data_IF_257203033459
#
_entry.id   IF_257203033459
#
_cell.length_a   1.000
_cell.length_b   1.000
_cell.length_c   1.000
_cell.angle_alpha   90.00
_cell.angle_beta   90.00
_cell.angle_gamma   90.00
#
_symmetry.space_group_name_H-M   'P 1'
#
loop_
_entity.id
_entity.type
_entity.pdbx_description
1 polymer ?
#
# COMPACT_ATOMS: atom_id res chain seq x y z
N UNK A 1 29.79 -27.88 12.44
CA UNK A 1 29.32 -26.32 12.21
C UNK A 1 27.69 -26.85 12.42
N UNK A 2 27.12 -27.65 13.29
CA UNK A 2 25.26 -28.02 13.19
C UNK A 2 24.74 -26.57 12.56
N UNK A 3 23.30 -25.82 12.22
CA UNK A 3 22.51 -25.04 12.15
C UNK A 3 21.87 -24.92 13.33
N UNK A 4 21.33 -24.12 14.38
CA UNK A 4 20.54 -24.08 15.29
C UNK A 4 19.16 -23.55 14.63
N UNK A 5 18.08 -24.56 14.60
CA UNK A 5 17.25 -24.15 14.51
C UNK A 5 16.01 -23.67 15.55
N UNK A 6 15.41 -22.29 15.91
CA UNK A 6 14.71 -21.46 16.24
C UNK A 6 13.74 -21.92 15.97
N UNK A 7 12.83 -22.27 16.87
CA UNK A 7 10.99 -23.12 16.43
C UNK A 7 10.44 -21.74 17.89
N UNK A 8 10.26 -20.86 17.27
CA UNK A 8 9.45 -20.18 18.44
C UNK A 8 7.83 -20.16 18.01
N UNK A 9 7.00 -20.97 19.08
CA UNK A 9 5.54 -20.64 19.71
C UNK A 9 5.25 -19.89 20.45
N UNK A 10 4.56 -18.93 20.04
CA UNK A 10 3.72 -17.73 20.63
C UNK A 10 2.53 -17.28 19.73
N UNK A 11 1.85 -17.50 19.42
CA UNK A 11 0.74 -16.61 17.77
C UNK A 11 -0.60 -15.89 18.30
N UNK A 12 -0.40 -16.33 20.50
CA UNK A 12 -1.60 -16.03 20.60
C UNK A 12 -1.62 -14.09 20.90
N UNK A 13 -0.43 -13.82 21.61
CA UNK A 13 -0.79 -12.57 22.38
C UNK A 13 -0.28 -11.46 21.98
N UNK A 14 0.44 -11.53 20.63
CA UNK A 14 1.67 -10.84 19.69
C UNK A 14 0.66 -9.83 19.16
N UNK A 15 -0.54 -10.56 17.77
CA UNK A 15 -1.68 -9.98 17.58
C UNK A 15 -2.68 -8.97 17.61
N UNK A 16 -2.60 -8.98 19.37
CA UNK A 16 -3.66 -8.14 19.96
C UNK A 16 -2.42 -6.80 20.70
N UNK A 17 -1.19 -7.31 20.91
CA UNK A 17 -0.45 -5.73 20.76
C UNK A 17 -0.27 -5.27 19.59
N UNK A 18 -0.44 -5.32 18.32
CA UNK A 18 0.06 -4.62 17.37
C UNK A 18 -1.10 -4.28 17.04
N UNK A 19 -2.43 -5.03 17.16
CA UNK A 19 -3.79 -4.59 16.62
C UNK A 19 -4.04 -3.06 17.84
N UNK A 20 -3.85 -3.25 19.00
CA UNK A 20 -3.80 -2.27 19.86
C UNK A 20 -3.03 -0.75 19.61
N UNK A 21 -1.47 -1.04 18.93
CA UNK A 21 -1.03 -0.37 18.61
C UNK A 21 -1.15 0.30 17.24
N UNK A 22 -2.07 -0.48 16.32
CA UNK A 22 -2.94 0.38 15.16
C UNK A 22 -3.36 1.17 15.68
N UNK A 23 -4.67 0.94 16.46
CA UNK A 23 -5.39 1.81 16.77
C UNK A 23 -5.20 2.83 17.63
N UNK A 24 -3.79 3.11 18.02
CA UNK A 24 -3.54 4.12 19.14
C UNK A 24 -2.42 5.22 18.35
N UNK A 25 -2.92 5.74 16.86
CA UNK A 25 -2.50 6.75 16.40
C UNK A 25 -3.59 7.97 15.94
N UNK A 26 -4.63 7.86 16.88
CA UNK A 26 -5.98 8.97 16.77
C UNK A 26 -5.05 10.06 17.35
N UNK A 27 -4.62 11.06 16.85
CA UNK A 27 -4.53 12.28 17.55
C UNK A 27 -5.63 12.87 18.04
N UNK A 28 -6.10 12.97 19.17
CA UNK A 28 -7.15 13.92 19.58
C UNK A 28 -7.14 15.04 19.80
N UNK A 29 -8.04 15.50 18.58
CA UNK A 29 -8.08 16.81 18.52
C UNK A 29 -8.85 17.43 20.41
N UNK A 30 -8.00 17.86 21.39
CA UNK A 30 -9.35 18.46 22.04
C UNK A 30 -9.46 19.78 21.57
N UNK A 31 -11.21 19.86 21.28
CA UNK A 31 -11.64 20.67 21.41
C UNK A 31 -12.00 21.24 22.89
N UNK A 32 -11.41 22.93 23.35
CA UNK A 32 -11.68 23.36 24.18
C UNK A 32 -13.25 23.96 24.64
N UNK A 33 -13.71 23.23 25.39
CA UNK A 33 -15.10 23.50 25.52
C UNK A 33 -15.62 24.19 26.50
N UNK A 34 -14.70 25.52 26.91
CA UNK A 34 -14.42 26.38 27.87
C UNK A 34 -15.05 27.96 27.47
N UNK A 35 -16.75 28.03 27.17
CA UNK A 35 -17.18 29.64 27.41
C UNK A 35 -18.88 29.17 27.30
N UNK A 36 -19.50 30.16 28.14
CA UNK A 36 -20.85 30.30 28.25
C UNK A 36 -21.72 30.92 27.02
N UNK A 37 -22.63 29.90 26.33
CA UNK A 37 -23.38 30.18 25.35
C UNK A 37 -24.28 31.76 26.08
N UNK A 38 -24.44 32.85 25.48
CA UNK A 38 -24.79 33.82 25.65
C UNK A 38 -25.46 34.77 24.32
N UNK A 39 -26.87 34.21 23.75
CA UNK A 39 -27.64 34.73 22.71
C UNK A 39 -27.60 36.37 22.64
N UNK A 40 -27.67 36.73 20.66
CA UNK A 40 -28.07 37.72 20.25
C UNK A 40 -27.99 37.74 18.94
N UNK A 41 -27.84 37.67 17.90
CA UNK A 41 -28.56 38.52 16.35
C UNK A 41 -26.79 38.53 16.06
N UNK A 42 -26.85 37.55 14.93
CA UNK A 42 -25.97 38.67 13.44
C UNK A 42 -26.89 37.70 13.02
N UNK A 43 -26.70 38.46 11.36
CA UNK A 43 -27.21 37.71 9.98
C UNK A 43 -26.81 36.38 9.54
N UNK A 44 -27.10 35.50 8.41
CA UNK A 44 -26.72 34.93 8.02
C UNK A 44 -26.18 35.18 6.68
N UNK A 45 -24.22 35.06 7.00
CA UNK A 45 -23.43 35.23 6.20
C UNK A 45 -23.31 33.37 5.89
N UNK A 46 -23.66 33.12 4.97
CA UNK A 46 -23.40 32.16 4.27
C UNK A 46 -21.65 32.66 3.42
N UNK A 47 -20.95 31.68 4.04
CA UNK A 47 -19.29 31.18 3.25
C UNK A 47 -18.73 30.66 4.54
N UNK A 48 -18.72 28.95 5.11
CA UNK A 48 -17.52 28.67 5.57
C UNK A 48 -17.08 26.93 4.17
N UNK A 49 -16.82 27.48 3.12
CA UNK A 49 -16.19 26.37 2.06
C UNK A 49 -15.16 26.65 1.36
N UNK A 50 -13.76 27.07 1.90
CA UNK A 50 -12.76 27.24 1.22
C UNK A 50 -11.56 26.97 1.74
N UNK A 51 -11.27 26.77 3.08
CA UNK A 51 -10.63 26.54 3.42
C UNK A 51 -9.55 25.58 4.25
N UNK A 52 -9.73 24.27 3.47
CA UNK A 52 -9.34 22.76 3.63
C UNK A 52 -8.17 22.27 2.31
N UNK A 53 -8.32 23.47 1.20
CA UNK A 53 -8.17 23.13 -0.15
C UNK A 53 -6.43 23.11 -0.09
N UNK A 54 -5.48 22.88 0.64
CA UNK A 54 -4.04 23.24 0.02
C UNK A 54 -3.32 22.64 1.23
N UNK A 55 -3.73 21.48 1.45
CA UNK A 55 -2.66 20.45 2.28
C UNK A 55 -2.22 19.54 1.84
N UNK A 56 -3.11 18.89 0.39
CA UNK A 56 -2.38 17.50 -0.68
C UNK A 56 -1.37 17.59 -1.18
N UNK A 57 0.09 16.79 -0.85
CA UNK A 57 1.52 17.28 -1.33
C UNK A 57 1.14 15.54 -2.67
N UNK A 58 0.73 15.28 -2.68
CA UNK A 58 1.32 14.12 -3.39
C UNK A 58 -0.30 13.97 -4.07
N UNK A 59 0.09 12.45 -5.45
CA UNK A 59 -1.46 12.18 -6.36
C UNK A 59 -1.99 10.80 -5.13
N UNK A 60 -0.84 10.50 -4.68
CA UNK A 60 -1.34 8.88 -3.82
C UNK A 60 -2.48 10.14 -2.81
N UNK A 61 -2.47 11.00 -2.20
CA UNK A 61 -3.09 11.13 -0.98
C UNK A 61 -4.62 12.26 -1.84
N UNK A 62 -4.59 11.91 -2.92
CA UNK A 62 -5.75 12.82 -3.43
C UNK A 62 -6.76 11.36 -3.74
N UNK A 63 -5.84 10.22 -4.02
CA UNK A 63 -6.65 8.78 -3.88
C UNK A 63 -6.89 8.28 -2.36
N UNK A 64 -6.05 8.81 -1.81
CA UNK A 64 -6.46 8.56 -0.06
C UNK A 64 -7.65 9.22 0.17
N UNK A 65 -7.56 10.34 -0.28
CA UNK A 65 -8.61 11.63 -0.08
C UNK A 65 -10.56 11.27 -0.91
N UNK A 66 -10.19 10.17 -1.59
CA UNK A 66 -10.76 9.56 -2.00
C UNK A 66 -11.51 8.10 -1.88
N UNK A 67 -10.63 8.01 -1.07
CA UNK A 67 -11.23 6.30 -0.23
C UNK A 67 -10.59 5.16 -1.40
N UNK A 68 -9.48 5.50 -1.87
CA UNK A 68 -9.06 4.21 -2.88
C UNK A 68 -8.08 3.75 -2.00
N UNK A 69 -7.67 2.68 -2.07
CA UNK A 69 -6.61 1.47 -1.08
C UNK A 69 -5.19 1.98 -1.27
N UNK A 70 -4.22 1.48 -0.62
CA UNK A 70 -2.80 1.98 -0.11
C UNK A 70 -1.82 1.78 -1.75
N UNK A 71 -2.51 0.54 -1.87
CA UNK A 71 -1.23 -0.04 -3.07
C UNK A 71 -1.66 1.15 -4.13
N UNK A 72 -3.30 1.36 -4.22
CA UNK A 72 -3.34 2.47 -5.44
C UNK A 72 -2.69 3.79 -5.25
N UNK A 73 -2.69 4.19 -4.28
CA UNK A 73 -2.37 5.36 -3.87
C UNK A 73 -0.44 5.50 -3.99
N UNK A 74 0.00 4.35 -3.70
CA UNK A 74 1.41 4.12 -3.95
C UNK A 74 1.86 4.26 -5.10
N UNK A 75 1.08 3.61 -6.11
CA UNK A 75 0.78 3.78 -7.77
C UNK A 75 0.78 5.28 -8.42
N UNK A 76 -0.17 5.94 -7.41
CA UNK A 76 -0.09 7.12 -8.28
C UNK A 76 1.35 8.26 -7.58
N UNK A 77 1.51 8.17 -6.24
CA UNK A 77 3.18 8.76 -5.84
C UNK A 77 4.06 8.08 -7.05
N UNK A 78 4.09 7.02 -7.20
CA UNK A 78 5.56 6.42 -7.56
C UNK A 78 5.27 6.89 -9.13
N UNK A 79 4.37 7.34 -10.31
CA UNK A 79 4.06 7.98 -11.16
C UNK A 79 4.16 9.38 -11.28
N UNK A 80 3.70 10.17 -9.95
CA UNK A 80 4.25 11.44 -9.73
C UNK A 80 5.86 11.69 -9.01
N UNK A 81 6.27 10.69 -9.03
CA UNK A 81 7.99 11.02 -8.45
C UNK A 81 8.41 10.88 -9.84
N UNK A 82 8.35 9.41 -10.82
CA UNK A 82 8.57 9.06 -11.96
C UNK A 82 8.87 10.26 -12.89
N UNK A 83 6.97 11.30 -12.70
CA UNK A 83 7.28 12.07 -13.97
C UNK A 83 7.82 13.53 -13.35
N UNK A 84 7.96 13.72 -12.29
CA UNK A 84 8.77 14.62 -11.70
C UNK A 84 10.20 14.91 -11.96
N UNK A 85 10.49 13.72 -12.13
CA UNK A 85 12.14 13.17 -12.21
C UNK A 85 11.92 13.41 -13.67
N UNK A 86 11.29 12.47 -14.59
CA UNK A 86 11.58 12.67 -16.13
C UNK A 86 11.28 14.11 -16.53
N UNK A 87 10.30 15.07 -15.93
CA UNK A 87 10.69 16.40 -16.58
C UNK A 87 11.26 17.49 -15.83
N UNK A 88 11.55 16.97 -14.59
CA UNK A 88 12.75 17.77 -13.91
C UNK A 88 12.03 19.14 -13.57
N UNK A 89 10.92 19.05 -12.79
CA UNK A 89 9.82 19.42 -12.58
C UNK A 89 9.44 19.27 -11.02
N UNK A 90 8.85 20.39 -10.20
CA UNK A 90 8.13 20.69 -8.92
C UNK A 90 6.44 20.02 -9.15
N UNK A 91 6.06 18.95 -8.94
CA UNK A 91 4.62 18.52 -9.05
C UNK A 91 3.99 18.66 -8.30
N UNK A 92 4.72 18.90 -6.93
CA UNK A 92 3.68 19.16 -5.79
C UNK A 92 3.11 20.73 -5.48
N UNK A 93 3.14 21.15 -6.08
CA UNK A 93 2.43 22.97 -6.41
C UNK A 93 1.35 22.79 -7.40
N UNK A 94 1.37 21.77 -8.42
CA UNK A 94 0.23 21.82 -9.26
C UNK A 94 -0.57 20.91 -9.08
N UNK A 95 -1.47 20.89 -8.32
CA UNK A 95 -2.72 20.29 -7.92
C UNK A 95 -3.65 19.39 -9.27
N UNK A 96 -3.44 20.27 -10.52
CA UNK A 96 -3.81 20.04 -11.68
C UNK A 96 -3.24 18.99 -11.83
N UNK A 97 -2.12 19.19 -12.06
CA UNK A 97 -0.89 17.87 -12.67
C UNK A 97 -1.42 16.28 -11.60
N UNK A 98 -1.02 16.88 -10.73
CA UNK A 98 -1.40 15.55 -9.29
C UNK A 98 -2.64 14.80 -9.71
N UNK A 99 -3.88 15.38 -9.52
CA UNK A 99 -5.26 15.11 -10.05
C UNK A 99 -5.32 14.33 -11.58
N UNK A 100 -4.66 14.69 -12.37
CA UNK A 100 -4.35 13.94 -13.75
C UNK A 100 -3.68 12.97 -13.55
N UNK A 101 -2.72 12.72 -12.56
CA UNK A 101 -1.82 11.64 -12.30
C UNK A 101 -2.14 10.33 -11.26
N UNK A 102 -3.17 10.94 -10.53
CA UNK A 102 -3.43 10.30 -9.68
C UNK A 102 -5.21 9.41 -10.23
N UNK A 103 -5.80 10.26 -11.35
CA UNK A 103 -6.55 9.65 -12.16
C UNK A 103 -5.84 8.72 -13.19
N UNK A 104 -4.72 9.13 -14.21
CA UNK A 104 -4.04 8.11 -14.77
C UNK A 104 -3.80 7.08 -14.14
N UNK A 105 -3.18 6.69 -12.98
CA UNK A 105 -2.77 5.69 -11.99
C UNK A 105 -4.10 4.73 -11.97
N UNK A 106 -5.34 5.49 -11.58
CA UNK A 106 -6.60 4.93 -11.12
C UNK A 106 -6.55 3.68 -12.97
N UNK A 107 -6.49 4.17 -14.27
CA UNK A 107 -6.61 3.80 -15.43
C UNK A 107 -5.41 2.70 -15.61
N UNK A 108 -4.20 2.68 -15.25
CA UNK A 108 -3.35 2.01 -15.52
C UNK A 108 -3.23 0.54 -14.42
N UNK A 109 -3.92 0.96 -13.38
CA UNK A 109 -4.28 -0.48 -12.36
C UNK A 109 -5.37 -1.12 -12.74
N UNK A 110 -6.39 -0.81 -13.67
CA UNK A 110 -7.20 -1.59 -14.26
C UNK A 110 -6.12 -2.08 -15.62
N UNK A 111 -5.63 -1.73 -16.21
CA UNK A 111 -5.10 -2.59 -17.19
C UNK A 111 -3.91 -3.30 -17.35
N UNK A 112 -3.22 -3.09 -15.94
CA UNK A 112 -1.97 -3.49 -15.43
C UNK A 112 -2.66 -5.13 -14.64
N UNK A 113 -4.13 -5.01 -14.23
CA UNK A 113 -4.74 -6.00 -13.65
C UNK A 113 -5.54 -6.77 -14.69
N UNK A 114 -5.76 -6.38 -15.60
CA UNK A 114 -6.39 -6.88 -16.58
C UNK A 114 -5.72 -7.73 -17.63
N UNK A 115 -4.24 -7.08 -17.91
CA UNK A 115 -3.30 -7.06 -19.33
C UNK A 115 -1.90 -7.53 -18.78
N UNK A 116 -1.78 -7.13 -17.20
CA UNK A 116 -0.34 -6.70 -16.86
C UNK A 116 0.77 -5.86 -17.57
N UNK A 117 0.04 -5.23 -17.89
CA UNK A 117 0.65 -3.64 -19.01
C UNK A 117 0.21 -2.90 -18.73
N UNK A 118 0.20 -1.24 -18.75
CA UNK A 118 -0.12 -0.40 -18.58
C UNK A 118 0.79 0.77 -19.93
N UNK A 119 0.25 1.75 -20.31
CA UNK A 119 0.87 3.12 -20.84
C UNK A 119 0.55 4.65 -20.03
N UNK A 120 0.65 5.07 -19.59
CA UNK A 120 0.35 5.93 -18.86
C UNK A 120 0.98 7.28 -20.24
N UNK A 121 -0.06 8.06 -20.58
CA UNK A 121 0.36 9.07 -21.40
C UNK A 121 -0.94 10.40 -21.16
N UNK A 122 0.05 11.38 -20.81
CA UNK A 122 -0.89 13.18 -20.29
C UNK A 122 0.52 13.65 -20.62
N UNK A 123 -0.74 13.86 -22.02
CA UNK A 123 -0.41 15.08 -22.91
C UNK A 123 -0.02 16.73 -22.13
N UNK A 124 0.41 17.83 -22.24
CA UNK A 124 0.33 19.03 -21.61
C UNK A 124 0.50 18.96 -19.87
N UNK A 125 1.18 17.83 -19.18
CA UNK A 125 0.97 18.00 -17.71
C UNK A 125 1.38 19.24 -17.07
N UNK A 126 2.36 19.49 -17.67
CA UNK A 126 2.87 20.73 -16.93
C UNK A 126 3.61 21.86 -18.11
N UNK A 127 3.87 23.11 -17.92
CA UNK A 127 4.67 23.86 -18.22
C UNK A 127 5.63 24.64 -17.64
N UNK A 128 6.99 24.85 -18.26
CA UNK A 128 7.80 25.69 -17.16
C UNK A 128 8.04 26.65 -18.80
N UNK A 129 9.74 27.13 -18.34
CA UNK A 129 9.79 28.68 -19.23
C UNK A 129 10.38 27.92 -20.84
N UNK A 130 10.51 27.19 -20.93
CA UNK A 130 10.86 26.08 -22.09
C UNK A 130 9.47 25.65 -22.72
N UNK A 131 8.42 25.74 -21.93
CA UNK A 131 7.40 25.26 -23.19
C UNK A 131 6.50 24.01 -22.21
N UNK A 132 5.60 23.76 -22.68
CA UNK A 132 4.61 22.42 -22.05
C UNK A 132 5.36 20.99 -22.34
N UNK A 133 5.51 20.13 -21.27
CA UNK A 133 5.74 19.13 -20.84
C UNK A 133 4.51 17.98 -21.02
N UNK A 134 4.87 16.79 -21.85
CA UNK A 134 3.94 15.89 -21.71
C UNK A 134 4.89 14.56 -21.10
N UNK A 135 4.27 13.29 -20.11
CA UNK A 135 4.47 12.57 -19.78
C UNK A 135 3.97 11.70 -20.19
N UNK A 136 5.04 10.35 -20.58
CA UNK A 136 4.78 8.84 -20.91
C UNK A 136 5.51 7.99 -20.59
N UNK A 137 4.49 7.11 -20.09
CA UNK A 137 5.60 5.69 -18.71
C UNK A 137 4.79 4.44 -19.29
N UNK A 138 5.87 3.41 -19.94
CA UNK A 138 5.18 2.44 -20.01
C UNK A 138 5.69 1.31 -19.05
N UNK A 139 4.96 0.37 -18.30
CA UNK A 139 5.37 -0.48 -17.35
C UNK A 139 4.48 -1.90 -17.45
N UNK A 140 5.38 -2.62 -16.84
CA UNK A 140 4.91 -4.00 -16.68
C UNK A 140 4.01 -4.27 -14.99
N UNK A 141 3.13 -4.80 -14.50
CA UNK A 141 2.61 -5.27 -13.39
C UNK A 141 3.60 -5.62 -12.22
N UNK A 142 4.56 -6.19 -12.51
CA UNK A 142 6.12 -6.36 -11.57
C UNK A 142 7.12 -5.34 -11.32
N UNK A 143 6.83 -4.12 -12.70
CA UNK A 143 7.64 -2.92 -12.25
C UNK A 143 6.26 -1.87 -11.60
N UNK A 144 4.95 -1.82 -11.79
CA UNK A 144 4.03 -1.44 -10.49
C UNK A 144 4.13 -1.61 -9.37
N UNK A 145 4.72 -2.98 -9.15
CA UNK A 145 4.39 -3.22 -7.55
C UNK A 145 5.77 -3.06 -6.86
N UNK A 146 6.53 -3.36 -7.46
CA UNK A 146 7.99 -2.43 -6.78
C UNK A 146 7.75 -1.14 -6.51
N UNK A 147 7.36 -0.09 -7.42
CA UNK A 147 7.03 1.08 -7.37
C UNK A 147 6.17 1.24 -6.24
N UNK A 148 4.70 0.52 -6.28
CA UNK A 148 3.88 1.05 -4.84
C UNK A 148 4.64 0.99 -3.69
N UNK A 149 5.36 -0.22 -3.38
CA UNK A 149 5.81 -0.63 -2.19
C UNK A 149 6.95 0.19 -1.83
N UNK A 150 7.88 1.08 -2.84
CA UNK A 150 8.64 1.76 -2.50
C UNK A 150 7.82 3.20 -1.82
N UNK A 151 6.85 3.48 -2.47
CA UNK A 151 5.92 4.78 -2.24
C UNK A 151 5.54 4.46 -0.64
N UNK A 152 4.76 3.30 -0.98
CA UNK A 152 3.97 3.09 0.49
C UNK A 152 4.35 2.53 1.40
N UNK A 153 3.87 2.27 2.62
CA UNK A 153 4.41 1.38 3.75
C UNK A 153 3.46 -0.54 3.26
N UNK A 154 3.75 -1.11 2.31
CA UNK A 154 2.82 -2.02 1.70
C UNK A 154 3.44 -3.27 1.93
N UNK A 155 2.56 -3.87 2.64
CA UNK A 155 2.76 -5.40 3.01
C UNK A 155 1.84 -6.51 1.57
N UNK A 156 2.48 -7.99 1.64
CA UNK A 156 2.42 -8.69 0.71
C UNK A 156 0.71 -8.41 0.78
N UNK A 157 -0.19 -8.92 1.83
CA UNK A 157 -1.51 -8.83 1.91
C UNK A 157 -2.20 -7.39 1.34
N UNK A 158 -1.54 -6.64 1.05
CA UNK A 158 -2.32 -5.17 0.35
C UNK A 158 -1.80 -5.37 -1.04
N UNK A 159 -0.68 -5.87 -1.36
CA UNK A 159 -0.52 -6.36 -3.15
C UNK A 159 -1.45 -7.15 -3.24
N UNK A 160 -1.85 -8.30 -2.49
CA UNK A 160 -2.70 -9.10 -2.77
C UNK A 160 -4.22 -8.60 -3.06
N UNK A 161 -4.56 -8.13 -2.11
CA UNK A 161 -5.64 -7.12 -2.03
C UNK A 161 -5.95 -6.45 -3.33
N UNK A 162 -5.38 -5.69 -3.51
CA UNK A 162 -4.80 -4.84 -5.12
C UNK A 162 -4.94 -5.92 -6.03
N UNK A 163 -4.76 -6.97 -6.25
CA UNK A 163 -4.83 -8.05 -7.33
C UNK A 163 -5.91 -8.94 -7.68
N UNK A 164 -7.03 -8.00 -6.41
CA UNK A 164 -8.08 -8.64 -6.41
C UNK A 164 -8.16 -10.34 -5.80
N UNK A 165 -7.48 -10.24 -4.77
CA UNK A 165 -7.26 -11.79 -4.58
C UNK A 165 -8.48 -11.92 -2.76
N UNK A 166 -9.21 -12.95 -3.19
CA UNK A 166 -9.82 -13.16 -2.07
C UNK A 166 -9.59 -13.23 -0.51
N UNK A 167 -9.93 -13.21 0.38
CA UNK A 167 -9.90 -12.72 1.84
C UNK A 167 -9.36 -13.68 2.90
N UNK A 168 -9.33 -14.77 2.37
CA UNK A 168 -8.69 -15.71 2.72
C UNK A 168 -7.07 -15.82 2.71
N UNK A 169 -6.83 -15.15 0.92
CA UNK A 169 -5.32 -15.21 0.34
C UNK A 169 -5.39 -14.17 0.91
N UNK A 170 -5.81 -12.49 1.42
CA UNK A 170 -4.96 -11.70 1.71
C UNK A 170 -4.80 -11.96 3.15
N UNK A 171 -5.46 -12.53 3.78
CA UNK A 171 -5.43 -12.68 5.45
C UNK A 171 -3.93 -14.21 5.74
N UNK A 172 -3.75 -14.98 4.90
CA UNK A 172 -2.75 -15.51 4.94
C UNK A 172 -1.45 -14.76 4.23
N UNK A 173 -1.23 -13.97 3.27
CA UNK A 173 -0.40 -12.66 3.40
C UNK A 173 -0.15 -11.74 4.43
N UNK A 174 -0.83 -11.33 4.88
CA UNK A 174 -0.62 -10.70 6.40
C UNK A 174 -0.24 -11.22 7.30
N UNK A 175 -0.57 -13.18 7.37
CA UNK A 175 0.03 -13.63 8.63
C UNK A 175 1.63 -13.71 8.35
N UNK A 176 1.94 -14.19 6.96
CA UNK A 176 3.08 -14.84 6.51
C UNK A 176 4.25 -13.43 6.49
N UNK A 177 3.68 -12.39 6.42
CA UNK A 177 4.36 -11.24 6.34
C UNK A 177 5.07 -11.83 7.82
N UNK A 178 3.90 -11.45 8.71
CA UNK A 178 4.44 -11.10 10.45
C UNK A 178 5.10 -12.09 11.00
N UNK A 179 5.14 -13.40 10.59
CA UNK A 179 6.20 -14.49 10.53
C UNK A 179 7.47 -14.46 9.78
N UNK A 180 7.51 -13.51 9.08
CA UNK A 180 8.53 -13.43 7.81
C UNK A 180 9.28 -12.29 8.95
N UNK A 181 9.30 -11.75 9.31
CA UNK A 181 9.79 -10.58 9.96
C UNK A 181 9.07 -9.43 10.87
N UNK A 182 9.48 -9.04 11.97
CA UNK A 182 9.05 -7.60 12.78
C UNK A 182 9.59 -6.45 12.14
N UNK A 183 10.41 -6.35 10.65
CA UNK A 183 10.84 -5.34 10.36
C UNK A 183 10.07 -5.28 9.26
N UNK A 184 9.76 -4.40 8.08
CA UNK A 184 9.43 -4.04 7.19
C UNK A 184 10.39 -4.55 5.90
N UNK A 185 9.94 -5.33 5.07
CA UNK A 185 10.40 -6.41 4.19
C UNK A 185 10.85 -5.38 3.04
N UNK A 186 12.05 -5.17 2.13
CA UNK A 186 12.35 -4.24 0.88
C UNK A 186 11.39 -5.07 -0.06
N UNK A 187 11.24 -3.68 -0.84
CA UNK A 187 10.12 -3.89 -2.13
C UNK A 187 10.01 -5.24 -2.65
N UNK A 188 11.14 -5.38 -3.13
CA UNK A 188 11.46 -6.95 -4.12
C UNK A 188 10.80 -7.96 -3.05
N UNK A 189 11.23 -8.24 -1.55
CA UNK A 189 10.98 -9.36 -0.71
C UNK A 189 9.30 -9.31 -0.56
N UNK A 190 8.88 -8.39 -0.35
CA UNK A 190 7.12 -8.21 -0.48
C UNK A 190 6.35 -8.32 -1.52
N UNK A 191 7.17 -8.58 -2.91
CA UNK A 191 6.47 -8.58 -4.47
C UNK A 191 6.63 -10.39 -3.96
N UNK A 192 8.14 -11.04 -3.91
CA UNK A 192 8.09 -12.40 -4.00
C UNK A 192 7.30 -13.30 -2.84
N UNK A 193 6.87 -12.35 -1.43
CA UNK A 193 6.08 -12.89 -0.44
C UNK A 193 4.37 -13.16 -1.38
N UNK A 194 3.95 -11.82 -1.78
CA UNK A 194 2.79 -11.95 -2.07
C UNK A 194 2.29 -12.83 -3.28
N UNK A 195 3.80 -13.21 -4.19
CA UNK A 195 3.79 -14.28 -5.12
C UNK A 195 3.86 -16.00 -4.80
N UNK A 196 4.42 -15.95 -3.48
CA UNK A 196 4.28 -17.24 -2.74
C UNK A 196 3.71 -17.68 -2.31
N UNK A 197 2.46 -16.38 -1.42
CA UNK A 197 1.32 -16.88 -0.92
C UNK A 197 0.35 -16.96 -2.13
N UNK A 198 -0.20 -16.74 -3.03
CA UNK A 198 -0.72 -16.70 -3.97
C UNK A 198 -0.51 -18.32 -4.29
N UNK A 199 0.50 -19.03 -4.81
CA UNK A 199 1.05 -19.87 -5.04
C UNK A 199 0.93 -20.96 -3.69
N UNK A 200 0.74 -20.80 -2.55
CA UNK A 200 0.66 -21.74 -1.53
C UNK A 200 -1.12 -21.92 -1.28
N UNK A 201 -1.47 -20.61 -1.77
CA UNK A 201 -3.36 -20.88 -1.49
C UNK A 201 -3.43 -21.98 -2.83
N UNK A 202 -2.81 -21.85 -3.77
CA UNK A 202 -3.16 -22.54 -5.02
C UNK A 202 -2.86 -24.06 -4.74
N UNK A 203 -1.85 -24.28 -3.62
CA UNK A 203 -1.25 -26.00 -3.45
C UNK A 203 -2.40 -25.94 -2.28
N UNK A 204 -2.73 -25.42 -1.39
CA UNK A 204 -3.30 -26.02 -0.62
C UNK A 204 -5.13 -26.97 -1.04
N UNK A 205 -5.67 -25.89 -2.29
CA UNK A 205 -6.84 -25.99 -3.18
C UNK A 205 -6.47 -27.70 -3.64
N UNK A 206 -5.40 -27.66 -4.07
CA UNK A 206 -4.70 -28.88 -5.30
C UNK A 206 -5.04 -29.76 -4.01
N UNK A 207 -3.89 -29.97 -3.26
CA UNK A 207 -3.40 -30.65 -2.34
C UNK A 207 -3.92 -30.90 -0.66
N UNK A 208 -4.09 -29.50 -0.50
CA UNK A 208 -4.52 -30.10 1.43
C UNK A 208 -3.26 -29.22 2.19
N UNK A 209 -2.25 -28.93 1.29
CA UNK A 209 -1.17 -28.33 1.62
C UNK A 209 -0.15 -27.46 1.02
N UNK A 210 0.81 -26.72 1.62
CA UNK A 210 1.45 -26.00 0.96
C UNK A 210 2.86 -25.69 1.76
N UNK A 211 4.28 -25.04 1.05
CA UNK A 211 5.43 -25.19 1.50
C UNK A 211 5.57 -23.42 0.97
N UNK A 212 6.15 -22.35 1.82
CA UNK A 212 6.13 -21.08 1.35
C UNK A 212 7.73 -21.37 1.28
N UNK A 213 8.60 -21.35 1.00
CA UNK A 213 10.23 -21.56 0.87
C UNK A 213 10.66 -20.15 -0.04
N UNK A 214 11.09 -19.24 0.63
CA UNK A 214 11.78 -18.17 0.15
C UNK A 214 13.22 -17.58 0.88
N UNK A 215 14.22 -17.88 -0.10
CA UNK A 215 15.33 -17.65 0.29
C UNK A 215 16.19 -16.34 -0.35
N UNK A 216 16.63 -15.70 0.95
CA UNK A 216 17.65 -14.30 0.64
C UNK A 216 16.36 -13.15 0.66
N UNK A 217 15.65 -13.54 1.38
CA UNK A 217 14.35 -12.41 1.36
C UNK A 217 15.22 -10.98 2.32
N UNK A 218 15.04 -9.83 2.21
CA UNK A 218 16.15 -8.54 2.60
C UNK A 218 14.84 -7.98 3.74
N UNK A 219 14.90 -7.39 4.38
CA UNK A 219 14.49 -6.02 5.39
C UNK A 219 14.77 -4.83 4.60
N UNK A 220 13.90 -3.81 4.79
CA UNK A 220 14.25 -2.34 4.44
C UNK A 220 15.62 -1.89 4.80
N UNK A 221 15.86 -1.89 6.28
CA UNK A 221 17.74 -2.07 6.44
C UNK A 221 18.38 -3.06 6.10
N UNK A 222 17.98 -4.03 4.33
CA UNK A 222 19.07 -5.00 4.28
C UNK A 222 19.39 -5.86 5.03
N UNK A 223 18.86 -6.38 6.06
CA UNK A 223 19.49 -7.31 6.19
C UNK A 223 18.46 -8.68 5.65
N UNK A 224 19.89 -9.68 5.16
CA UNK A 224 18.74 -10.64 4.36
C UNK A 224 18.44 -11.96 5.07
N UNK A 225 17.79 -12.28 5.16
CA UNK A 225 17.66 -13.91 5.94
C UNK A 225 16.61 -14.95 4.74
N UNK A 226 16.24 -16.00 5.37
CA UNK A 226 15.52 -16.94 4.35
C UNK A 226 14.41 -17.39 5.42
N UNK A 227 13.07 -17.24 4.24
CA UNK A 227 11.92 -18.30 5.24
C UNK A 227 11.32 -18.99 4.73
N UNK A 228 10.98 -19.69 5.86
CA UNK A 228 10.26 -21.23 5.10
C UNK A 228 9.25 -21.53 6.27
N UNK A 229 7.82 -22.07 5.88
CA UNK A 229 6.36 -22.36 6.50
C UNK A 229 5.91 -23.50 5.82
N UNK A 230 5.79 -24.48 6.23
CA UNK A 230 4.74 -26.00 5.77
C UNK A 230 3.20 -25.32 6.68
N UNK A 231 2.44 -25.41 5.85
CA UNK A 231 1.06 -25.37 6.58
C UNK A 231 -0.12 -26.36 5.72
N UNK A 232 -0.88 -27.18 6.23
CA UNK A 232 -2.07 -27.73 5.73
C UNK A 232 -3.35 -26.93 5.79
N UNK A 233 -4.47 -27.43 5.09
CA UNK A 233 -5.90 -26.61 4.88
C UNK A 233 -6.46 -26.34 6.57
N UNK A 234 -6.15 -27.19 7.22
CA UNK A 234 -6.84 -27.40 8.82
C UNK A 234 -6.16 -25.95 9.56
N UNK A 235 -4.35 -25.72 9.66
CA UNK A 235 -3.73 -25.09 10.13
C UNK A 235 -4.01 -24.01 9.74
N UNK A 236 -4.35 -23.84 8.48
CA UNK A 236 -4.47 -22.08 7.54
C UNK A 236 -6.15 -21.91 8.47
N UNK A 237 -7.24 -22.68 8.43
CA UNK A 237 -8.19 -22.68 8.93
C UNK A 237 -7.84 -21.98 10.38
N UNK A 238 -7.21 -22.79 10.99
CA UNK A 238 -7.18 -22.32 12.44
C UNK A 238 -6.22 -20.82 12.67
N UNK A 239 -5.44 -20.86 11.44
CA UNK A 239 -4.49 -19.77 11.77
C UNK A 239 -5.53 -18.24 11.70
N UNK A 240 -6.24 -18.41 10.42
CA UNK A 240 -7.39 -17.39 9.66
C UNK A 240 -8.46 -16.43 10.69
N UNK A 241 -8.74 -17.59 11.42
CA UNK A 241 -9.93 -18.02 12.40
C UNK A 241 -11.55 -17.93 11.35
N UNK A 242 -10.82 -18.80 10.35
CA UNK A 242 -12.84 -19.09 9.46
C UNK A 242 -13.29 -19.92 9.77
N UNK A 243 -13.35 -20.53 11.35
CA UNK A 243 -14.24 -21.70 11.97
C UNK A 243 -15.06 -21.45 12.84
#
# INVERSE_FOLDING_TARGET
MEPIWIAVAAGGAVLLVVLLLMLGRRKERVIDMSAPVTAADEKPVATVAADTANETTSAGEILEFRGQPDALCGLADWLMEDAARTLSVDLSVDRAAMTRLADAAEKASADLLSSGHAVVELPYLVADASGPKHYRREMTREEAELGMVQHGPLQANELLAWRGRDERTVELGLWIDAEASDQFLAPASVVRLANATEQAMADIERSGRAVVDLQGLTTDKGVAFNFRHEFDRAALDDMIGTG
#
